data_IF_883095419153
#
_entry.id   IF_883095419153
#
_cell.length_a   1.000
_cell.length_b   1.000
_cell.length_c   1.000
_cell.angle_alpha   90.00
_cell.angle_beta   90.00
_cell.angle_gamma   90.00
#
_symmetry.space_group_name_H-M   'P 1'
#
loop_
_entity.id
_entity.type
_entity.pdbx_description
1 polymer ?
#
# COMPACT_ATOMS: atom_id res chain seq x y z
N UNK A 1 -9.19 -3.56 -52.09
CA UNK A 1 -8.16 -2.35 -51.98
C UNK A 1 -8.93 -1.61 -50.81
N UNK A 2 -10.41 -1.44 -50.31
CA UNK A 2 -11.07 -1.22 -49.35
C UNK A 2 -10.34 -1.84 -48.26
N UNK A 3 -10.80 -3.33 -48.40
CA UNK A 3 -10.49 -4.50 -47.17
C UNK A 3 -9.63 -4.49 -46.73
N UNK A 4 -8.42 -4.10 -47.63
CA UNK A 4 -6.62 -4.18 -46.92
C UNK A 4 -6.54 -3.75 -46.04
N UNK A 5 -6.92 -2.43 -46.35
CA UNK A 5 -6.83 -1.04 -45.52
C UNK A 5 -7.59 -0.88 -44.25
N UNK A 6 -8.80 -1.43 -44.33
CA UNK A 6 -9.53 -1.82 -43.07
C UNK A 6 -9.07 -2.88 -41.69
N UNK A 7 -8.26 -3.80 -42.67
CA UNK A 7 -7.79 -4.79 -41.76
C UNK A 7 -6.02 -3.69 -41.16
N UNK A 8 -6.23 -2.91 -41.75
CA UNK A 8 -4.24 -2.10 -41.49
C UNK A 8 -4.72 -1.42 -40.26
N UNK A 9 -5.73 -1.03 -40.58
CA UNK A 9 -6.22 0.04 -39.32
C UNK A 9 -6.94 -1.07 -38.34
N UNK A 10 -7.16 -2.15 -38.17
CA UNK A 10 -7.55 -2.60 -37.53
C UNK A 10 -6.37 -3.48 -36.41
N UNK A 11 -5.18 -3.83 -37.32
CA UNK A 11 -4.20 -4.42 -36.80
C UNK A 11 -3.51 -3.07 -35.85
N UNK A 12 -3.24 -2.07 -36.59
CA UNK A 12 -2.87 -0.88 -35.75
C UNK A 12 -3.32 -0.95 -34.57
N UNK A 13 -4.51 -0.51 -34.52
CA UNK A 13 -5.62 -0.56 -33.31
C UNK A 13 -5.47 -1.44 -32.25
N UNK A 14 -5.27 -2.79 -32.59
CA UNK A 14 -4.85 -3.79 -31.58
C UNK A 14 -3.40 -3.62 -30.74
N UNK A 15 -2.69 -3.32 -32.19
CA UNK A 15 -0.93 -3.22 -31.60
C UNK A 15 -1.04 -1.40 -31.08
N UNK A 16 -1.61 -0.87 -30.96
CA UNK A 16 -1.41 0.19 -29.96
C UNK A 16 -2.24 -0.37 -28.78
N UNK A 17 -3.20 -0.74 -28.64
CA UNK A 17 -3.82 -1.22 -27.35
C UNK A 17 -3.21 -2.30 -26.85
N UNK A 18 -2.49 -3.20 -27.06
CA UNK A 18 -1.50 -3.98 -26.83
C UNK A 18 -0.33 -3.37 -25.88
N UNK A 19 0.23 -2.36 -27.01
CA UNK A 19 1.69 -1.58 -26.12
C UNK A 19 0.87 -0.38 -25.31
N UNK A 20 -0.17 -0.13 -25.19
CA UNK A 20 -0.77 0.46 -24.01
C UNK A 20 -0.91 0.02 -22.60
N UNK A 21 -0.98 -1.42 -23.08
CA UNK A 21 -1.42 -2.63 -22.20
C UNK A 21 -0.26 -2.77 -21.05
N UNK A 22 0.74 -3.36 -22.38
CA UNK A 22 2.27 -3.48 -21.61
C UNK A 22 2.80 -2.60 -21.47
N UNK A 23 2.61 -1.29 -21.57
CA UNK A 23 3.26 0.07 -21.13
C UNK A 23 2.54 0.17 -19.34
N UNK A 24 1.17 -0.40 -19.09
CA UNK A 24 0.46 0.12 -17.68
C UNK A 24 1.21 -1.46 -17.10
N UNK A 25 1.03 -2.46 -18.13
CA UNK A 25 1.94 -3.63 -16.86
C UNK A 25 3.12 -3.37 -16.09
N UNK A 26 3.60 -2.42 -17.39
CA UNK A 26 5.29 -2.36 -16.77
C UNK A 26 5.21 -1.10 -15.29
N UNK A 27 4.53 -0.50 -15.91
CA UNK A 27 4.25 1.10 -14.77
C UNK A 27 4.12 0.39 -13.68
N UNK A 28 2.94 -0.32 -13.52
CA UNK A 28 2.38 -1.26 -12.17
C UNK A 28 3.37 -1.78 -11.98
N UNK A 29 4.11 -2.59 -11.71
CA UNK A 29 5.30 -3.44 -11.95
C UNK A 29 6.64 -2.60 -11.22
N UNK A 30 6.97 -1.78 -11.92
CA UNK A 30 7.82 -0.90 -11.22
C UNK A 30 7.33 -0.06 -10.04
N UNK A 31 6.23 0.66 -10.09
CA UNK A 31 5.43 1.12 -8.68
C UNK A 31 5.61 0.12 -7.62
N UNK A 32 5.06 -0.93 -7.84
CA UNK A 32 5.00 -2.27 -6.99
C UNK A 32 6.82 -2.01 -6.43
N UNK A 33 7.18 -2.79 -7.33
CA UNK A 33 8.66 -2.68 -6.76
C UNK A 33 9.48 -1.06 -6.30
N UNK A 34 9.16 -0.30 -6.18
CA UNK A 34 9.40 1.10 -5.32
C UNK A 34 9.01 1.22 -4.26
N UNK A 35 7.50 0.33 -4.26
CA UNK A 35 6.85 0.62 -3.00
C UNK A 35 7.39 -0.70 -2.00
N UNK A 36 7.51 -1.38 -2.47
CA UNK A 36 8.08 -2.72 -1.89
C UNK A 36 9.83 -2.74 -1.25
N UNK A 37 10.44 -1.89 -1.92
CA UNK A 37 11.87 -0.88 -1.58
C UNK A 37 11.83 -0.18 -0.38
N UNK A 38 10.70 1.16 -0.47
CA UNK A 38 10.81 1.75 0.28
C UNK A 38 10.24 1.18 1.87
N UNK A 39 8.80 0.42 1.94
CA UNK A 39 8.67 -0.47 2.98
C UNK A 39 9.49 -0.90 3.62
N UNK A 40 10.69 -1.83 2.69
CA UNK A 40 11.80 -2.96 3.32
C UNK A 40 12.56 -1.72 3.97
N UNK A 41 13.40 -0.13 3.31
CA UNK A 41 13.94 0.61 4.15
C UNK A 41 13.19 0.85 5.40
N UNK A 42 12.29 1.93 5.38
CA UNK A 42 11.39 1.98 6.48
C UNK A 42 11.51 1.02 7.54
N UNK A 43 10.73 -0.55 7.40
CA UNK A 43 11.30 -1.47 8.18
C UNK A 43 12.28 -1.61 8.74
N UNK A 44 13.46 -1.51 8.26
CA UNK A 44 15.20 -1.88 8.61
C UNK A 44 15.21 -0.88 10.03
N UNK A 45 14.99 0.59 9.33
CA UNK A 45 15.38 1.29 10.72
C UNK A 45 15.07 1.21 12.13
N UNK A 46 13.83 0.90 12.39
CA UNK A 46 13.08 -0.08 13.86
C UNK A 46 13.81 -0.88 14.12
N UNK A 47 14.13 -1.72 13.41
CA UNK A 47 14.27 -2.87 13.42
C UNK A 47 15.79 -2.70 13.75
N UNK A 48 16.69 -2.24 13.36
CA UNK A 48 17.84 -1.74 13.75
C UNK A 48 17.80 -1.44 15.29
N UNK A 49 17.35 -0.49 15.90
CA UNK A 49 16.67 0.40 16.61
C UNK A 49 16.50 -0.26 17.74
N UNK A 50 15.42 -1.36 17.46
CA UNK A 50 15.72 -2.39 18.24
C UNK A 50 16.44 -3.43 18.96
N UNK A 51 17.10 -3.72 17.90
CA UNK A 51 18.56 -4.69 17.84
C UNK A 51 19.59 -3.60 18.71
N UNK A 52 19.75 -2.65 18.59
CA UNK A 52 20.87 -2.05 19.07
C UNK A 52 20.66 -1.58 20.78
N UNK A 53 19.44 -1.43 20.95
CA UNK A 53 18.42 -1.24 22.32
C UNK A 53 18.85 -2.48 22.99
N UNK A 54 18.04 -3.96 22.37
CA UNK A 54 18.88 -5.37 22.96
C UNK A 54 19.97 -5.06 23.16
N UNK A 55 20.61 -5.23 23.02
CA UNK A 55 22.42 -5.57 22.20
C UNK A 55 23.13 -5.02 23.43
N UNK A 56 22.76 -3.57 23.82
CA UNK A 56 22.98 -2.72 24.81
C UNK A 56 22.14 -3.02 26.00
N UNK A 57 21.07 -3.42 26.01
CA UNK A 57 20.48 -4.01 27.40
C UNK A 57 21.91 -5.40 28.03
N UNK A 58 21.52 -6.11 27.21
CA UNK A 58 22.46 -7.81 27.25
C UNK A 58 24.02 -7.36 27.74
N UNK A 59 24.81 -6.20 27.24
CA UNK A 59 26.13 -5.73 27.77
C UNK A 59 26.07 -4.49 28.66
N UNK A 60 24.77 -4.40 29.24
CA UNK A 60 24.72 -3.55 30.78
C UNK A 60 25.39 -2.05 30.27
N UNK A 61 24.85 -2.16 28.91
CA UNK A 61 25.23 -0.49 28.68
C UNK A 61 24.35 0.66 29.20
N UNK A 62 22.80 0.37 28.96
CA UNK A 62 22.16 1.16 30.10
C UNK A 62 21.60 1.10 31.44
N UNK A 63 21.55 1.74 32.01
CA UNK A 63 21.15 2.15 33.71
C UNK A 63 20.06 2.19 33.80
N UNK A 64 19.13 2.41 33.18
CA UNK A 64 18.04 2.66 32.87
C UNK A 64 16.98 1.77 32.09
N UNK A 65 16.76 0.14 32.41
CA UNK A 65 16.24 -0.73 31.62
C UNK A 65 15.28 -0.48 31.14
N UNK A 66 14.36 0.27 32.18
CA UNK A 66 12.79 0.73 32.08
C UNK A 66 12.46 1.42 30.89
N UNK A 67 13.14 2.78 30.69
CA UNK A 67 13.28 3.51 29.27
C UNK A 67 13.55 2.99 28.54
N UNK A 68 14.47 2.21 28.08
CA UNK A 68 15.41 1.22 26.92
C UNK A 68 14.08 0.16 26.70
N UNK A 69 13.29 -0.32 27.28
CA UNK A 69 12.06 -1.68 26.86
C UNK A 69 10.70 -0.44 26.55
N UNK A 70 10.75 0.84 26.88
CA UNK A 70 9.71 1.59 25.99
C UNK A 70 9.92 2.21 25.17
N UNK A 71 11.30 2.04 25.09
CA UNK A 71 11.38 2.65 23.22
C UNK A 71 11.47 1.44 22.29
N UNK A 72 12.24 0.38 22.82
CA UNK A 72 12.13 -0.73 22.21
C UNK A 72 10.31 -0.73 22.04
N UNK A 73 9.56 -1.00 22.86
CA UNK A 73 7.93 -1.06 22.54
C UNK A 73 7.67 0.35 21.29
N UNK A 74 8.02 0.93 21.59
CA UNK A 74 7.56 2.50 20.48
C UNK A 74 8.05 1.77 19.12
N UNK A 75 9.25 0.94 19.21
CA UNK A 75 9.36 0.70 17.98
C UNK A 75 9.04 -0.21 16.97
N UNK A 76 8.66 -1.32 18.46
CA UNK A 76 7.79 -2.71 17.48
C UNK A 76 6.05 -1.70 17.28
N UNK A 77 5.86 -1.02 17.84
CA UNK A 77 4.69 -0.48 17.50
C UNK A 77 4.61 0.37 16.06
N UNK A 78 5.80 1.27 15.67
CA UNK A 78 6.12 2.05 14.50
C UNK A 78 5.69 0.55 12.88
N UNK A 79 6.88 -0.83 13.60
CA UNK A 79 6.44 -1.54 12.74
C UNK A 79 5.05 -1.84 12.54
N UNK A 80 4.53 -2.78 13.39
CA UNK A 80 3.21 -2.76 13.32
C UNK A 80 2.22 -1.94 12.55
N UNK A 81 2.59 -0.55 12.59
CA UNK A 81 1.84 0.52 11.75
C UNK A 81 2.39 0.42 10.82
N UNK A 82 3.30 0.29 10.41
CA UNK A 82 4.18 0.17 8.83
C UNK A 82 3.48 -1.27 8.35
N UNK A 83 3.11 -2.43 8.88
CA UNK A 83 3.27 -3.81 8.20
C UNK A 83 1.55 -4.10 7.94
N UNK A 84 0.91 -2.53 8.94
CA UNK A 84 -0.84 -2.63 8.93
C UNK A 84 -0.94 -2.00 7.77
N UNK A 85 -0.55 -0.63 7.13
CA UNK A 85 -0.32 -0.21 6.12
C UNK A 85 -0.09 -1.00 4.99
N UNK A 86 1.30 -1.85 4.91
CA UNK A 86 1.54 -2.81 3.73
C UNK A 86 0.06 -3.80 3.36
N UNK A 87 -0.41 -4.19 4.61
CA UNK A 87 -1.52 -5.21 4.48
C UNK A 87 -2.82 -4.14 3.74
N UNK A 88 -3.05 -3.62 4.57
CA UNK A 88 -4.19 -2.52 3.48
C UNK A 88 -3.93 -1.85 2.29
N UNK A 89 -2.75 -2.13 1.90
CA UNK A 89 -2.70 -1.49 0.94
C UNK A 89 -2.98 -2.49 -0.38
N UNK A 90 -2.36 -3.88 0.50
CA UNK A 90 -2.25 -5.28 -0.69
C UNK A 90 -4.16 -5.47 -0.67
N UNK A 91 -4.70 -4.93 0.34
CA UNK A 91 -6.35 -5.28 0.04
C UNK A 91 -6.62 -4.41 -1.18
N UNK A 92 -6.50 -3.32 -0.62
CA UNK A 92 -7.05 -2.16 -1.74
C UNK A 92 -6.36 -2.64 -3.27
N UNK A 93 -5.53 -2.72 -3.65
CA UNK A 93 -4.76 -3.24 -4.98
C UNK A 93 -5.75 -4.76 -5.73
N UNK A 94 -6.17 -5.61 -4.17
CA UNK A 94 -6.73 -6.83 -5.00
C UNK A 94 -9.05 -6.28 -4.73
N UNK A 95 -9.52 -4.67 -4.93
CA UNK A 95 -10.59 -4.24 -5.09
C UNK A 95 -10.49 -3.82 -6.59
N UNK A 96 -10.46 -4.82 -7.42
CA UNK A 96 -11.30 -4.92 -8.68
C UNK A 96 -12.60 -4.87 -8.94
N UNK A 97 -13.31 -4.90 -7.75
CA UNK A 97 -14.63 -4.85 -7.78
C UNK A 97 -15.20 -3.35 -7.66
N UNK A 98 -15.17 -2.69 -8.81
CA UNK A 98 -15.45 -0.95 -9.03
C UNK A 98 -17.21 -1.70 -9.20
N UNK A 99 -17.81 -2.84 -9.17
CA UNK A 99 -19.04 -3.11 -9.98
C UNK A 99 -20.16 -2.79 -8.89
N UNK A 100 -19.92 -2.27 -7.87
CA UNK A 100 -21.05 -2.07 -6.65
C UNK A 100 -21.10 -0.82 -6.31
N UNK A 101 -20.51 0.18 -6.73
CA UNK A 101 -20.52 1.85 -6.87
C UNK A 101 -22.00 2.00 -7.24
N UNK A 102 -23.31 2.18 -5.87
CA UNK A 102 -24.46 2.55 -5.65
C UNK A 102 -24.38 3.89 -5.80
N UNK A 103 -25.98 4.61 -6.26
CA UNK A 103 -25.92 5.91 -6.19
C UNK A 103 -26.28 5.82 -4.55
N UNK A 104 -25.08 6.36 -3.86
CA UNK A 104 -26.03 6.64 -2.14
C UNK A 104 -26.62 7.78 -2.26
N UNK A 105 -28.33 7.90 -1.83
CA UNK A 105 -28.76 9.86 -1.55
C UNK A 105 -27.57 9.97 -0.10
N UNK A 106 -27.01 11.21 -0.06
CA UNK A 106 -25.91 11.56 1.45
C UNK A 106 -26.82 11.68 2.02
N UNK A 107 -27.80 12.07 2.05
CA UNK A 107 -29.21 12.41 3.33
C UNK A 107 -29.29 11.91 3.58
N UNK A 108 -29.86 10.85 3.38
CA UNK A 108 -30.03 9.48 3.73
C UNK A 108 -29.21 8.56 4.59
N UNK A 109 -28.29 8.58 3.70
CA UNK A 109 -26.91 7.83 4.62
C UNK A 109 -26.51 8.68 6.10
N UNK A 110 -26.52 10.25 5.77
CA UNK A 110 -25.72 10.80 6.92
C UNK A 110 -27.06 10.96 7.87
N UNK A 111 -28.54 10.47 8.03
CA UNK A 111 -29.96 10.94 8.96
C UNK A 111 -29.50 9.17 9.68
N UNK A 112 -28.65 8.51 8.74
CA UNK A 112 -28.94 6.36 9.43
C UNK A 112 -27.55 6.36 10.30
N UNK A 113 -26.40 7.22 10.23
CA UNK A 113 -25.46 7.51 10.81
C UNK A 113 -25.14 8.11 11.94
N UNK A 114 -25.75 9.28 11.80
CA UNK A 114 -26.18 10.29 13.06
C UNK A 114 -27.50 9.92 13.87
N UNK A 115 -28.47 8.94 14.88
CA UNK A 115 -28.64 9.00 15.07
C UNK A 115 -29.38 10.13 15.76
N UNK A 116 -30.68 10.46 15.14
CA UNK A 116 -31.58 11.52 15.55
C UNK A 116 -31.20 12.55 16.95
N UNK A 117 -30.25 13.61 16.63
CA UNK A 117 -30.14 14.16 17.89
C UNK A 117 -31.01 15.18 17.46
N UNK A 118 -31.91 15.32 19.05
CA UNK A 118 -33.35 15.98 19.42
C UNK A 118 -32.99 17.55 19.19
#
# INVERSE_FOLDING_TARGET
MLETMDHTIEFQKLSYAINKMSRRIYDAHNSQKMFLNNASHELWTPLMSIRGYADGIEMGIFADTQSTAHIISEEVQKLTSLIDGLLTLGRIENFDDIDSLEIINLKNYLSELLPNTP
#
